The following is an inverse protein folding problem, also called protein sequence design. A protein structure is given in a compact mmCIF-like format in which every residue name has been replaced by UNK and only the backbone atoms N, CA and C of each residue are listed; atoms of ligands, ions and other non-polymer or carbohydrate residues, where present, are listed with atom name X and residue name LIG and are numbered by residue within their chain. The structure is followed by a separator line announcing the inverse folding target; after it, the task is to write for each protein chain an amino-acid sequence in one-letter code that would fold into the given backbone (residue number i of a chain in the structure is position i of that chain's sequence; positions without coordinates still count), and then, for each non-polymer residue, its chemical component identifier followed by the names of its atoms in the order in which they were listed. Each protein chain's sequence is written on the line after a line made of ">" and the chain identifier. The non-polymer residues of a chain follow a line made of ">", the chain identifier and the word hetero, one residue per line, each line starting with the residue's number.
data_IF_465827986300
#
_entry.id   IF_465827986300
#
_cell.length_a   1.000
_cell.length_b   1.000
_cell.length_c   1.000
_cell.angle_alpha   90.00
_cell.angle_beta   90.00
_cell.angle_gamma   90.00
#
_symmetry.space_group_name_H-M   'P 1'
#
loop_
_entity.id
_entity.type
_entity.pdbx_description
1 polymer ?
#
# COMPACT_ATOMS: atom_id res chain seq x y z
N UNK A 1 27.36 3.38 -5.80
CA UNK A 1 26.18 4.62 -4.73
C UNK A 1 25.77 4.59 -3.84
N UNK A 2 25.22 5.49 -3.22
CA UNK A 2 24.24 5.33 -1.85
C UNK A 2 22.77 4.79 -2.19
N UNK A 3 22.63 3.94 -0.77
CA UNK A 3 21.40 3.40 -0.99
C UNK A 3 19.98 4.43 -1.43
N UNK A 4 18.74 4.10 -2.65
CA UNK A 4 17.59 5.16 -2.64
C UNK A 4 16.58 4.16 -1.39
N UNK A 5 15.96 5.33 -1.23
CA UNK A 5 14.76 4.68 0.07
C UNK A 5 13.46 5.56 -0.67
N UNK A 6 13.40 4.24 -1.01
CA UNK A 6 11.18 4.55 -1.83
C UNK A 6 10.70 4.37 -0.66
N UNK A 7 10.04 5.75 -0.68
CA UNK A 7 8.87 5.96 -0.01
C UNK A 7 7.28 5.37 -0.37
N UNK A 8 6.36 4.82 0.23
CA UNK A 8 5.29 4.29 -0.30
C UNK A 8 4.11 4.78 0.61
N UNK A 9 2.85 5.62 0.76
CA UNK A 9 1.82 5.58 0.77
C UNK A 9 1.00 4.79 0.60
N UNK A 10 0.32 4.08 2.30
CA UNK A 10 -1.08 2.98 1.62
C UNK A 10 -1.88 3.89 0.28
N UNK A 11 -2.97 2.90 -0.29
CA UNK A 11 -3.71 3.19 -0.80
C UNK A 11 -4.84 3.80 0.03
N UNK A 12 -5.85 4.21 -1.35
CA UNK A 12 -7.26 4.75 0.07
C UNK A 12 -8.07 3.13 0.76
N UNK A 13 -8.50 3.86 2.05
CA UNK A 13 -8.71 3.06 2.87
C UNK A 13 -10.40 3.62 3.19
N UNK A 14 -11.29 2.51 3.73
CA UNK A 14 -12.61 3.37 3.71
C UNK A 14 -12.51 4.49 5.18
N UNK A 15 -11.56 4.70 5.87
CA UNK A 15 -11.42 5.36 6.54
C UNK A 15 -10.97 7.35 5.73
N UNK A 16 -10.39 7.00 4.72
CA UNK A 16 -10.09 8.05 3.44
C UNK A 16 -11.85 8.54 3.24
N UNK A 17 -12.28 7.53 2.18
CA UNK A 17 -13.66 7.62 1.84
C UNK A 17 -14.72 8.32 2.16
N UNK A 18 -14.80 7.85 3.61
CA UNK A 18 -16.13 7.79 4.48
C UNK A 18 -16.24 9.03 5.11
N UNK A 19 -17.32 9.46 5.53
CA UNK A 19 -17.70 10.89 6.12
C UNK A 19 -18.12 10.62 7.68
N UNK A 20 -16.84 10.87 8.54
CA UNK A 20 -16.37 10.18 9.88
C UNK A 20 -15.18 8.95 9.74
N UNK A 21 -14.71 9.24 8.43
CA UNK A 21 -13.83 7.60 8.28
C UNK A 21 -12.29 7.56 9.65
N UNK A 22 -12.34 8.46 10.15
CA UNK A 22 -11.33 8.82 10.96
C UNK A 22 -11.68 7.94 12.23
N UNK A 23 -12.20 7.40 12.77
CA UNK A 23 -12.45 6.17 13.77
C UNK A 23 -12.67 4.96 13.15
N UNK A 24 -12.61 4.70 11.80
CA UNK A 24 -12.29 3.19 11.53
C UNK A 24 -10.76 3.28 11.46
N UNK A 25 -10.59 2.49 12.68
CA UNK A 25 -9.51 1.48 13.02
C UNK A 25 -9.21 0.42 12.30
N UNK A 26 -8.04 0.15 11.67
CA UNK A 26 -8.04 -0.72 10.35
C UNK A 26 -8.46 -1.12 9.81
N UNK A 27 -8.38 -0.12 8.65
CA UNK A 27 -9.85 -0.07 7.65
C UNK A 27 -9.57 -1.11 6.28
N UNK A 28 -10.38 -1.70 5.92
CA UNK A 28 -10.07 -2.01 4.41
C UNK A 28 -9.79 -1.05 3.43
N UNK A 29 -9.37 -1.81 2.47
CA UNK A 29 -9.20 -0.46 0.85
C UNK A 29 -10.27 -0.60 0.47
N UNK A 30 -11.25 0.01 -0.33
CA UNK A 30 -12.02 0.46 -1.72
C UNK A 30 -11.30 -0.16 -2.62
N UNK A 31 -12.04 -0.83 -3.36
CA UNK A 31 -11.64 -1.00 -5.00
C UNK A 31 -11.12 -0.11 -5.23
N UNK A 32 -11.32 1.19 -5.55
CA UNK A 32 -10.06 1.98 -5.88
C UNK A 32 -8.99 1.78 -5.56
N UNK A 33 -8.90 1.79 -3.80
CA UNK A 33 -7.29 1.84 -3.13
C UNK A 33 -6.77 0.23 -3.67
N UNK A 34 -7.54 -0.96 -3.99
CA UNK A 34 -6.93 -1.93 -5.04
C UNK A 34 -6.11 -1.53 -6.49
N UNK A 35 -7.53 -1.33 -7.37
CA UNK A 35 -6.76 -0.73 -8.12
C UNK A 35 -5.68 0.34 -8.12
N UNK A 36 -4.99 1.30 -7.15
CA UNK A 36 -3.95 1.87 -7.08
C UNK A 36 -2.92 1.27 -6.64
N UNK A 37 -3.04 0.03 -5.79
CA UNK A 37 -1.74 -1.13 -5.37
C UNK A 37 -1.60 -1.50 -6.37
N UNK A 38 -2.19 -2.19 -7.74
CA UNK A 38 -2.21 -2.87 -8.77
C UNK A 38 -1.19 -1.92 -10.01
N UNK A 39 -1.91 -0.58 -10.17
CA UNK A 39 -1.22 0.60 -10.55
C UNK A 39 -0.16 0.89 -10.59
N UNK A 40 0.59 1.12 -9.15
CA UNK A 40 1.41 1.14 -8.55
C UNK A 40 2.47 -0.11 -8.81
N UNK A 41 2.34 -1.49 -8.34
CA UNK A 41 2.77 -2.11 -8.96
C UNK A 41 3.19 -2.18 -10.30
N UNK A 42 2.38 -2.41 -11.27
CA UNK A 42 2.43 -2.03 -12.59
C UNK A 42 3.36 -0.97 -13.26
N UNK A 43 3.33 0.43 -12.52
CA UNK A 43 4.36 1.42 -13.05
C UNK A 43 5.42 1.72 -12.39
N UNK A 44 6.08 0.82 -11.00
CA UNK A 44 7.17 0.76 -10.30
C UNK A 44 8.22 0.41 -11.23
N UNK A 45 9.62 1.32 -11.61
CA UNK A 45 10.69 1.25 -12.87
C UNK A 45 11.56 0.39 -11.66
N UNK A 46 11.47 -0.46 -10.30
CA UNK A 46 13.41 -0.73 -10.10
C UNK A 46 12.00 -1.98 -9.16
N UNK A 47 11.31 -2.65 -9.31
CA UNK A 47 11.26 -4.46 -9.19
C UNK A 47 12.44 -5.00 -8.85
N UNK A 48 13.29 -5.51 -9.55
CA UNK A 48 14.67 -6.08 -10.07
C UNK A 48 16.09 -5.33 -9.02
N UNK A 49 15.11 -4.12 -8.15
CA UNK A 49 16.53 -3.40 -7.67
C UNK A 49 16.13 -2.85 -6.06
N UNK A 50 15.07 -3.88 -5.70
CA UNK A 50 14.41 -3.87 -4.13
C UNK A 50 15.50 -5.13 -3.28
N UNK A 51 16.35 -4.74 -2.80
CA UNK A 51 17.18 -5.57 -1.67
C UNK A 51 16.23 -5.92 -0.31
N UNK A 52 15.28 -4.70 0.09
CA UNK A 52 14.17 -4.81 1.09
C UNK A 52 13.41 -4.07 1.35
N UNK A 53 12.41 -4.73 1.40
CA UNK A 53 11.07 -4.22 1.48
C UNK A 53 10.48 -4.34 3.09
N UNK A 54 10.18 -3.16 3.59
CA UNK A 54 9.32 -2.81 4.95
C UNK A 54 8.28 -2.41 5.14
N UNK A 55 7.20 -3.23 6.13
CA UNK A 55 5.88 -2.64 5.74
C UNK A 55 5.56 -2.10 7.83
N UNK A 56 4.34 -1.66 7.72
CA UNK A 56 3.79 -1.69 8.95
C UNK A 56 2.60 -2.65 8.84
N UNK A 57 2.97 -3.72 10.16
CA UNK A 57 2.12 -4.77 10.19
C UNK A 57 0.07 -3.81 10.37
N UNK A 58 -0.57 -4.50 9.94
CA UNK A 58 -2.16 -4.32 9.65
C UNK A 58 -2.65 -5.12 9.79
N UNK A 59 -3.60 -5.72 10.59
CA UNK A 59 -3.92 -7.51 10.80
C UNK A 59 -4.74 -7.67 9.34
N UNK A 60 -4.88 -8.77 8.92
CA UNK A 60 -4.49 -9.66 7.73
C UNK A 60 -6.26 -9.53 7.01
N UNK A 61 -7.44 -8.74 7.86
CA UNK A 61 -8.26 -8.31 7.03
C UNK A 61 -8.13 -7.03 5.49
N UNK A 62 -6.87 -6.52 6.05
CA UNK A 62 -6.70 -5.36 5.06
C UNK A 62 -5.63 -5.33 3.84
N UNK A 63 -6.22 -4.81 2.97
CA UNK A 63 -5.57 -4.90 1.70
C UNK A 63 -4.16 -4.15 0.97
N UNK A 64 -4.04 -3.88 2.12
CA UNK A 64 -2.98 -2.64 2.50
C UNK A 64 -1.23 -3.55 2.60
N UNK A 65 -1.82 -4.56 2.62
CA UNK A 65 -0.76 -6.18 3.25
C UNK A 65 -0.23 -6.49 1.53
N UNK A 66 -1.19 -6.65 0.64
CA UNK A 66 -1.54 -6.65 -0.78
C UNK A 66 -0.65 -5.24 -1.52
N UNK A 67 -0.87 -4.21 -1.56
CA UNK A 67 -0.16 -2.78 -1.70
C UNK A 67 1.61 -3.73 -1.94
N UNK A 68 1.81 -4.35 -0.75
CA UNK A 68 3.24 -4.46 -0.56
C UNK A 68 3.79 -5.66 -0.96
N UNK A 69 3.03 -6.80 -0.96
CA UNK A 69 3.10 -8.09 -1.67
C UNK A 69 3.34 -7.87 -3.12
N UNK A 70 1.96 -6.57 -4.18
CA UNK A 70 2.33 -6.93 -4.99
C UNK A 70 3.43 -6.11 -5.37
N UNK A 71 4.49 -5.55 -5.25
CA UNK A 71 5.90 -4.90 -5.24
C UNK A 71 6.59 -6.13 -5.86
N UNK A 72 6.37 -7.37 -5.44
CA UNK A 72 7.56 -8.68 -5.99
C UNK A 72 6.57 -9.40 -7.13
#
# INVERSE_FOLDING_TARGET
>A
MPPTLHLVRHAEGFHNSSWHGEAIHDPLLTEKGEAQCAELCKNFPHHDKIDMLMASYVPTSSPTFNTVHQIY
#
